data_IF_846420605051
#
_entry.id   IF_846420605051
#
_cell.length_a   1.000
_cell.length_b   1.000
_cell.length_c   1.000
_cell.angle_alpha   90.00
_cell.angle_beta   90.00
_cell.angle_gamma   90.00
#
_symmetry.space_group_name_H-M   'P 1'
#
loop_
_entity.id
_entity.type
_entity.pdbx_description
1 polymer ?
#
# COMPACT_ATOMS: atom_id res chain seq x y z
N UNK A 1 -26.93 54.82 -28.61
CA UNK A 1 -26.67 53.96 -28.83
C UNK A 1 -25.96 52.94 -27.99
N UNK A 2 -25.97 51.67 -27.95
CA UNK A 2 -25.27 50.21 -27.23
C UNK A 2 -24.48 50.60 -26.04
N UNK A 3 -24.89 50.04 -25.02
CA UNK A 3 -23.72 49.53 -24.00
C UNK A 3 -23.37 48.07 -24.30
N UNK A 4 -21.94 48.24 -24.90
CA UNK A 4 -21.04 47.02 -24.87
C UNK A 4 -20.94 45.68 -23.55
N UNK A 5 -22.02 45.14 -23.35
CA UNK A 5 -21.55 44.14 -21.80
C UNK A 5 -20.63 43.28 -22.80
N UNK A 6 -19.37 43.19 -22.53
CA UNK A 6 -18.44 41.59 -22.72
C UNK A 6 -18.72 40.88 -21.86
N UNK A 7 -19.70 39.95 -21.76
CA UNK A 7 -19.79 39.31 -20.48
C UNK A 7 -19.17 38.11 -21.21
N UNK A 8 -17.64 37.73 -20.54
CA UNK A 8 -16.97 36.66 -20.60
C UNK A 8 -17.88 35.70 -20.18
N UNK A 9 -18.26 34.89 -20.81
CA UNK A 9 -18.79 33.45 -20.47
C UNK A 9 -18.13 32.68 -19.76
N UNK A 10 -17.94 32.53 -18.50
CA UNK A 10 -17.55 31.40 -17.45
C UNK A 10 -18.19 30.25 -18.23
N UNK A 11 -17.57 28.95 -18.46
CA UNK A 11 -18.14 28.17 -18.79
C UNK A 11 -18.26 27.34 -17.51
N UNK A 12 -19.78 27.20 -18.02
CA UNK A 12 -20.47 26.76 -16.35
C UNK A 12 -19.62 26.00 -15.94
N UNK A 13 -19.31 25.15 -14.95
CA UNK A 13 -18.81 23.95 -14.30
C UNK A 13 -19.34 23.17 -14.53
N UNK A 14 -19.64 22.44 -16.02
CA UNK A 14 -20.40 21.22 -15.92
C UNK A 14 -19.29 19.98 -15.50
N UNK A 15 -19.60 18.84 -14.87
CA UNK A 15 -18.84 17.52 -15.02
C UNK A 15 -18.75 17.14 -16.58
N UNK A 16 -17.76 16.67 -16.53
CA UNK A 16 -17.28 16.44 -17.97
C UNK A 16 -18.42 15.05 -18.47
N UNK A 17 -18.68 15.49 -19.58
CA UNK A 17 -19.88 13.93 -19.80
C UNK A 17 -19.40 13.34 -20.71
N UNK A 18 -17.79 13.67 -21.30
CA UNK A 18 -17.59 12.76 -22.44
C UNK A 18 -17.47 11.40 -22.20
N UNK A 19 -16.82 10.48 -22.84
CA UNK A 19 -16.71 9.34 -22.34
C UNK A 19 -15.14 8.93 -22.07
N UNK A 20 -14.48 9.70 -22.32
CA UNK A 20 -12.98 9.36 -21.94
C UNK A 20 -12.95 10.56 -20.49
N UNK A 21 -13.64 11.29 -20.26
CA UNK A 21 -13.54 12.17 -19.12
C UNK A 21 -14.31 11.04 -17.87
N UNK A 22 -14.98 10.01 -18.06
CA UNK A 22 -15.89 9.12 -17.89
C UNK A 22 -15.22 8.14 -17.26
N UNK A 23 -14.81 7.58 -18.34
CA UNK A 23 -13.38 6.14 -17.92
C UNK A 23 -12.76 7.06 -16.96
N UNK A 24 -12.14 7.89 -17.53
CA UNK A 24 -10.95 8.65 -16.09
C UNK A 24 -11.10 8.97 -15.11
N UNK A 25 -12.22 9.34 -14.47
CA UNK A 25 -13.11 9.37 -13.50
C UNK A 25 -13.78 7.85 -13.11
N UNK A 26 -13.89 7.09 -13.38
CA UNK A 26 -14.06 5.80 -12.85
C UNK A 26 -12.63 5.17 -12.48
N UNK A 27 -11.50 4.85 -13.41
CA UNK A 27 -10.47 4.59 -13.10
C UNK A 27 -9.77 5.00 -11.75
N UNK A 28 -9.64 6.37 -11.56
CA UNK A 28 -9.72 7.17 -10.34
C UNK A 28 -10.20 6.74 -9.24
N UNK A 29 -11.72 6.78 -9.46
CA UNK A 29 -12.31 5.91 -8.07
C UNK A 29 -12.17 4.59 -7.84
N UNK A 30 -12.07 3.83 -8.94
CA UNK A 30 -11.16 2.72 -8.31
C UNK A 30 -9.79 2.34 -7.38
N UNK A 31 -8.76 3.17 -8.15
CA UNK A 31 -7.88 3.61 -7.60
C UNK A 31 -8.03 3.81 -5.85
N UNK A 32 -9.10 4.82 -5.90
CA UNK A 32 -9.11 5.49 -4.68
C UNK A 32 -9.61 4.79 -3.62
N UNK A 33 -10.88 3.88 -3.92
CA UNK A 33 -10.76 2.74 -2.92
C UNK A 33 -9.98 1.63 -2.69
N UNK A 34 -9.36 1.23 -3.64
CA UNK A 34 -8.10 0.80 -3.46
C UNK A 34 -7.24 1.28 -2.35
N UNK A 35 -6.78 2.24 -2.31
CA UNK A 35 -6.00 3.06 -1.75
C UNK A 35 -6.57 3.00 -0.17
N UNK A 36 -7.75 3.34 -0.26
CA UNK A 36 -8.59 3.43 1.06
C UNK A 36 -8.45 2.16 2.01
N UNK A 37 -8.60 1.20 0.89
CA UNK A 37 -8.35 -0.09 1.22
C UNK A 37 -7.44 -0.74 2.09
N UNK A 38 -6.32 0.18 1.51
CA UNK A 38 -4.80 -0.15 1.80
C UNK A 38 -4.71 0.30 3.68
N UNK A 39 -4.95 1.92 3.23
CA UNK A 39 -4.48 2.66 4.34
C UNK A 39 -5.39 2.21 5.63
N UNK A 40 -6.47 1.19 5.59
CA UNK A 40 -7.11 0.30 6.82
C UNK A 40 -6.07 -1.17 7.07
N UNK A 41 -5.65 -1.35 6.29
CA UNK A 41 -4.52 -2.60 6.51
C UNK A 41 -3.44 -2.32 7.29
N UNK A 42 -2.34 -1.22 6.10
CA UNK A 42 -1.66 -1.23 7.12
C UNK A 42 -0.68 -0.21 8.25
N UNK A 43 -0.16 -0.65 9.29
CA UNK A 43 -0.24 0.22 10.36
C UNK A 43 -0.08 1.40 9.90
N UNK A 44 -0.75 2.69 10.55
CA UNK A 44 -0.16 3.89 10.64
C UNK A 44 -1.03 4.26 9.14
N UNK A 45 -1.44 3.97 8.22
CA UNK A 45 -1.35 3.83 6.82
C UNK A 45 -2.01 5.12 6.53
N UNK A 46 -3.01 5.77 7.61
CA UNK A 46 -4.02 6.90 7.24
C UNK A 46 -3.04 8.23 7.93
N UNK A 47 -1.95 8.39 8.68
CA UNK A 47 -1.29 9.05 8.90
C UNK A 47 -0.05 9.38 7.92
N UNK A 48 0.15 8.71 7.04
CA UNK A 48 1.63 9.34 6.33
C UNK A 48 1.07 9.38 4.74
N UNK A 49 2.22 10.01 3.64
CA UNK A 49 1.64 9.96 2.60
C UNK A 49 1.43 8.63 1.40
N UNK A 50 0.76 8.78 0.53
CA UNK A 50 0.84 7.48 0.00
C UNK A 50 2.37 6.74 -0.16
N UNK A 51 3.10 7.87 -0.97
CA UNK A 51 4.23 7.01 -1.10
C UNK A 51 4.65 6.46 0.18
N UNK A 52 4.90 7.03 0.92
CA UNK A 52 5.26 6.19 2.52
C UNK A 52 4.45 5.06 3.15
N UNK A 53 3.08 5.59 2.82
CA UNK A 53 2.20 4.08 2.86
C UNK A 53 2.70 2.93 1.79
N UNK A 54 2.94 2.89 0.53
CA UNK A 54 3.24 1.88 -0.12
C UNK A 54 4.61 1.21 0.34
N UNK A 55 5.20 2.20 0.61
CA UNK A 55 6.62 1.48 1.39
C UNK A 55 6.42 0.63 2.55
N UNK A 56 5.95 1.41 3.34
CA UNK A 56 5.25 0.51 5.01
C UNK A 56 4.60 -0.78 4.66
N UNK A 57 3.55 -0.62 3.12
CA UNK A 57 2.69 -1.62 3.08
C UNK A 57 3.53 -3.06 2.50
N UNK A 58 5.12 -2.53 2.15
CA UNK A 58 5.38 -3.43 1.53
C UNK A 58 6.86 -4.33 2.99
N UNK A 59 7.19 -3.32 3.55
CA UNK A 59 7.78 -3.68 4.96
C UNK A 59 6.55 -4.46 6.05
N UNK A 60 5.53 -4.13 6.06
CA UNK A 60 4.68 -4.64 6.76
C UNK A 60 4.18 -6.12 6.03
N UNK A 61 3.83 -6.17 4.97
CA UNK A 61 3.50 -7.40 4.16
C UNK A 61 5.20 -8.76 5.09
N UNK A 62 6.34 -8.43 4.50
CA UNK A 62 7.00 -9.05 4.73
C UNK A 62 7.38 -9.26 6.09
N UNK A 63 7.16 -8.69 6.79
CA UNK A 63 7.14 -8.42 8.47
C UNK A 63 5.68 -9.70 8.69
N UNK A 64 4.62 -9.52 8.25
CA UNK A 64 3.54 -10.85 8.77
C UNK A 64 3.72 -12.03 7.90
N UNK A 65 4.46 -12.43 6.83
CA UNK A 65 5.75 -13.69 6.25
C UNK A 65 6.36 -14.31 7.17
N UNK A 66 7.21 -13.32 7.66
CA UNK A 66 8.14 -13.73 8.47
C UNK A 66 7.74 -14.09 10.15
N UNK A 67 6.46 -13.47 10.68
CA UNK A 67 5.44 -13.90 11.30
C UNK A 67 4.99 -15.63 11.26
N UNK A 68 4.23 -15.34 10.21
CA UNK A 68 3.84 -16.98 10.02
C UNK A 68 5.23 -17.71 9.74
N UNK A 69 6.48 -17.67 9.53
CA UNK A 69 7.07 -18.70 9.33
C UNK A 69 7.64 -18.80 10.79
N UNK A 70 7.54 -17.60 11.59
CA UNK A 70 7.78 -18.34 13.15
C UNK A 70 7.17 -19.28 13.70
N UNK A 71 5.68 -18.62 13.31
CA UNK A 71 4.80 -19.85 13.66
C UNK A 71 4.43 -20.95 12.84
N UNK A 72 5.02 -21.72 11.99
CA UNK A 72 4.80 -22.42 11.79
C UNK A 72 6.21 -23.46 11.58
N UNK A 73 7.16 -23.29 12.55
CA UNK A 73 8.05 -23.71 12.43
C UNK A 73 8.60 -24.29 13.87
N UNK A 74 7.88 -25.34 14.50
CA UNK A 74 8.29 -25.86 15.73
C UNK A 74 9.80 -25.78 16.51
N UNK A 75 10.90 -25.94 15.26
CA UNK A 75 12.38 -25.28 16.24
C UNK A 75 12.45 -23.97 16.39
N UNK A 76 11.74 -22.54 15.25
CA UNK A 76 11.87 -21.65 15.35
C UNK A 76 11.42 -20.66 16.52
N UNK A 77 10.34 -20.96 16.99
CA UNK A 77 9.40 -20.24 17.96
C UNK A 77 10.18 -19.98 19.19
N UNK A 78 11.31 -21.12 19.45
CA UNK A 78 12.03 -20.33 21.08
C UNK A 78 13.03 -19.42 20.28
N UNK A 79 13.18 -18.93 19.41
CA UNK A 79 13.69 -17.77 18.52
C UNK A 79 13.40 -16.41 18.33
N UNK A 80 12.21 -16.41 18.13
CA UNK A 80 10.71 -15.78 18.04
C UNK A 80 11.10 -14.35 18.67
N UNK A 81 11.43 -14.18 20.03
CA UNK A 81 11.83 -13.09 20.37
C UNK A 81 13.01 -12.11 20.32
N UNK A 82 14.01 -13.10 19.48
CA UNK A 82 15.78 -12.49 19.09
C UNK A 82 15.03 -11.83 17.82
N UNK A 83 14.24 -12.39 16.66
CA UNK A 83 14.20 -11.97 15.56
C UNK A 83 12.97 -10.56 15.48
N UNK A 84 12.66 -10.46 16.55
CA UNK A 84 11.26 -9.38 15.97
C UNK A 84 12.28 -8.26 16.38
N UNK A 85 13.20 -8.20 16.80
CA UNK A 85 14.26 -6.91 17.60
C UNK A 85 15.22 -6.35 16.02
N UNK A 86 14.75 -6.62 15.09
CA UNK A 86 15.52 -5.90 13.84
C UNK A 86 16.63 -6.65 13.10
N UNK A 87 16.83 -7.81 13.10
CA UNK A 87 17.41 -8.70 12.07
C UNK A 87 16.82 -9.31 10.18
N UNK A 88 17.61 -8.40 9.83
CA UNK A 88 17.00 -9.34 8.69
C UNK A 88 17.95 -10.78 8.46
N UNK A 89 17.68 -11.70 9.34
CA UNK A 89 17.66 -13.24 9.20
C UNK A 89 17.86 -13.58 8.08
N UNK A 90 18.89 -13.49 7.16
CA UNK A 90 18.79 -14.15 6.05
C UNK A 90 19.07 -15.71 6.01
N UNK A 91 18.25 -16.12 6.38
CA UNK A 91 18.04 -17.61 6.74
C UNK A 91 17.51 -18.15 5.07
N UNK A 92 18.83 -18.46 4.08
CA UNK A 92 18.40 -19.38 2.81
C UNK A 92 18.37 -20.76 3.41
N UNK A 93 17.10 -21.03 3.66
CA UNK A 93 16.38 -22.58 3.75
C UNK A 93 16.86 -23.47 2.97
N UNK A 94 18.00 -23.62 2.26
CA UNK A 94 18.78 -24.49 1.32
C UNK A 94 19.98 -24.80 1.79
N UNK A 95 20.28 -24.63 3.21
CA UNK A 95 21.41 -25.44 4.06
C UNK A 95 20.97 -26.70 4.89
N UNK A 96 20.93 -27.92 4.21
CA UNK A 96 20.79 -28.77 4.81
C UNK A 96 22.09 -28.98 6.11
N UNK A 97 22.00 -28.62 7.54
CA UNK A 97 22.91 -28.54 8.44
C UNK A 97 22.42 -30.09 8.44
N UNK A 98 23.93 -31.10 8.22
CA UNK A 98 24.08 -32.52 8.48
C UNK A 98 24.27 -32.17 9.85
N UNK A 99 23.73 -32.96 10.61
CA UNK A 99 24.51 -33.19 12.44
C UNK A 99 25.90 -33.56 12.43
N UNK A 100 26.95 -33.28 13.55
CA UNK A 100 28.17 -33.55 13.07
C UNK A 100 28.29 -35.11 14.14
N UNK A 101 29.35 -35.64 14.12
CA UNK A 101 29.11 -36.75 14.32
C UNK A 101 29.01 -37.24 15.92
#
# INVERSE_FOLDING_TARGET
MTLNSNGKTRANRGSATDPQSLYARKRREKINERLRTLQNLVPNGTKVDISTMLEDAIHYVKFLQLQIKLLSSDDMWMYAAIAYNGLDIGVNLNQKISPPP
#
